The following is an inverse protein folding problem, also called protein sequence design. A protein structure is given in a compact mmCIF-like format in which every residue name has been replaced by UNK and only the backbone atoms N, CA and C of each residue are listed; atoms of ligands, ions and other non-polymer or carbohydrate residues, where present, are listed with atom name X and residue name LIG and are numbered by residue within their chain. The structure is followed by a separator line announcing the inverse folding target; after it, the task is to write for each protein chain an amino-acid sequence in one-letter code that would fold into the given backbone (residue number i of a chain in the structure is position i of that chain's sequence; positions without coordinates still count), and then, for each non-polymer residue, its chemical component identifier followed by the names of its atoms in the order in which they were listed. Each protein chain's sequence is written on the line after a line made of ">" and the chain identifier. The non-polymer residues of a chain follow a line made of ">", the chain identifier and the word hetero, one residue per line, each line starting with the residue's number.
data_IF_104414310182
#
_entry.id   IF_104414310182
#
_cell.length_a   1.000
_cell.length_b   1.000
_cell.length_c   1.000
_cell.angle_alpha   90.00
_cell.angle_beta   90.00
_cell.angle_gamma   90.00
#
_symmetry.space_group_name_H-M   'P 1'
#
loop_
_entity.id
_entity.type
_entity.pdbx_description
1 polymer ?
#
# COMPACT_ATOMS: atom_id res chain seq x y z
N UNK A 1 -22.37 1.00 19.89
CA UNK A 1 -22.76 2.14 19.04
C UNK A 1 -22.57 3.55 20.10
N UNK A 2 -22.89 4.26 21.10
CA UNK A 2 -22.63 4.78 22.07
C UNK A 2 -21.05 5.93 21.90
N UNK A 3 -20.32 5.17 21.32
CA UNK A 3 -19.09 5.15 21.50
C UNK A 3 -18.51 6.42 19.68
N UNK A 4 -19.62 5.77 18.94
CA UNK A 4 -19.34 6.33 17.60
C UNK A 4 -19.67 7.57 17.50
N UNK A 5 -21.31 7.92 18.14
CA UNK A 5 -21.90 9.20 18.30
C UNK A 5 -20.63 10.17 19.14
N UNK A 6 -20.31 9.92 19.72
CA UNK A 6 -19.10 10.97 20.87
C UNK A 6 -17.93 11.18 19.97
N UNK A 7 -17.61 10.50 19.62
CA UNK A 7 -16.62 10.51 18.32
C UNK A 7 -16.88 11.56 17.48
N UNK A 8 -18.10 11.41 16.59
CA UNK A 8 -18.64 12.46 15.61
C UNK A 8 -19.00 13.81 16.19
N UNK A 9 -19.55 13.54 17.62
CA UNK A 9 -19.93 14.88 18.46
C UNK A 9 -18.42 15.86 18.57
N UNK A 10 -17.37 15.22 18.65
CA UNK A 10 -15.67 15.54 18.80
C UNK A 10 -15.15 16.71 17.66
N UNK A 11 -15.66 15.31 16.55
CA UNK A 11 -15.14 15.47 15.14
C UNK A 11 -16.33 16.85 14.55
N UNK A 12 -17.28 17.30 15.19
CA UNK A 12 -18.28 18.23 14.88
C UNK A 12 -17.84 19.86 14.71
N UNK A 13 -16.95 20.19 15.53
CA UNK A 13 -16.23 21.56 16.04
C UNK A 13 -14.89 21.50 14.34
N UNK A 14 -14.88 22.88 14.35
CA UNK A 14 -14.02 23.33 13.83
C UNK A 14 -12.74 22.82 14.44
N UNK A 15 -11.89 22.58 13.45
CA UNK A 15 -10.61 22.26 13.50
C UNK A 15 -9.25 23.21 13.10
N UNK A 16 -8.75 24.26 12.91
CA UNK A 16 -8.02 24.94 11.90
C UNK A 16 -6.97 24.89 12.25
N UNK A 17 -6.05 23.93 13.40
CA UNK A 17 -4.60 23.91 13.12
C UNK A 17 -4.56 22.01 13.25
N UNK A 18 -5.20 21.28 12.89
CA UNK A 18 -5.50 20.16 12.48
C UNK A 18 -4.48 19.71 11.30
N UNK A 19 -3.85 18.86 11.56
CA UNK A 19 -2.64 18.67 10.72
C UNK A 19 -2.84 17.34 9.92
N UNK A 20 -2.96 16.15 11.18
CA UNK A 20 -3.53 14.56 11.15
C UNK A 20 -4.22 14.42 12.02
N UNK A 21 -5.21 13.00 11.64
CA UNK A 21 -6.28 12.93 12.01
C UNK A 21 -6.31 11.29 12.25
N UNK A 22 -6.23 10.64 13.28
CA UNK A 22 -6.34 8.74 13.17
C UNK A 22 -7.74 8.33 13.92
N UNK A 23 -8.58 7.89 13.39
CA UNK A 23 -9.33 7.10 14.07
C UNK A 23 -9.35 5.71 13.74
N UNK A 24 -9.32 5.32 14.95
CA UNK A 24 -9.26 3.61 15.32
C UNK A 24 -10.84 3.10 15.95
N UNK A 25 -11.79 2.94 15.05
CA UNK A 25 -13.10 2.73 15.92
C UNK A 25 -12.80 1.31 15.83
N UNK A 26 -13.49 0.28 17.17
CA UNK A 26 -13.23 -1.11 17.19
C UNK A 26 -14.79 -1.34 16.42
N UNK A 27 -15.84 -2.00 15.82
CA UNK A 27 -16.36 -2.39 14.90
C UNK A 27 -16.74 -4.10 15.29
N UNK A 28 -18.07 -4.64 16.22
CA UNK A 28 -18.24 -5.68 16.19
C UNK A 28 -18.19 -6.39 14.35
N UNK A 29 -17.70 -7.28 14.46
CA UNK A 29 -18.39 -7.89 12.79
C UNK A 29 -19.24 -8.54 12.84
N UNK A 30 -20.01 -9.05 13.88
CA UNK A 30 -21.29 -9.51 13.57
C UNK A 30 -22.13 -8.36 13.19
N UNK A 31 -21.86 -7.01 13.08
CA UNK A 31 -22.69 -5.65 12.64
C UNK A 31 -22.70 -5.79 11.77
N UNK A 32 -21.64 -6.12 10.93
CA UNK A 32 -20.96 -6.31 9.19
C UNK A 32 -21.78 -6.80 8.19
N UNK A 33 -22.28 -8.10 8.72
CA UNK A 33 -22.79 -9.02 8.04
C UNK A 33 -23.97 -8.13 6.88
N UNK A 34 -24.71 -7.34 7.27
CA UNK A 34 -25.85 -7.05 7.05
C UNK A 34 -25.66 -5.16 6.87
N UNK A 35 -25.92 -4.70 5.49
CA UNK A 35 -25.64 -3.52 5.20
C UNK A 35 -25.09 -2.55 6.24
N UNK A 36 -23.84 -1.81 6.08
CA UNK A 36 -23.33 -0.69 6.51
C UNK A 36 -24.28 -0.01 6.95
N UNK A 37 -25.08 0.46 8.12
CA UNK A 37 -25.93 1.73 8.54
C UNK A 37 -25.21 2.85 8.27
N UNK A 38 -25.59 3.98 7.71
CA UNK A 38 -25.41 5.53 7.99
C UNK A 38 -24.58 5.74 8.64
N UNK A 39 -24.70 5.46 10.20
CA UNK A 39 -24.09 5.75 10.78
C UNK A 39 -22.08 5.62 11.01
N UNK A 40 -21.65 4.30 9.69
CA UNK A 40 -20.45 4.33 9.81
C UNK A 40 -19.56 5.05 8.68
N UNK A 41 -20.42 5.60 8.08
CA UNK A 41 -19.85 6.58 6.82
C UNK A 41 -19.50 7.86 8.26
N UNK A 42 -18.16 8.48 7.60
CA UNK A 42 -17.67 9.86 8.37
C UNK A 42 -18.75 10.45 7.85
N UNK A 43 -19.18 11.67 9.08
CA UNK A 43 -20.47 12.62 8.89
C UNK A 43 -19.61 13.48 7.45
N UNK A 44 -20.60 14.14 6.77
CA UNK A 44 -20.17 15.10 5.72
C UNK A 44 -19.90 16.61 6.22
N UNK A 45 -20.07 17.13 7.20
CA UNK A 45 -20.19 18.10 8.01
C UNK A 45 -18.88 17.73 9.39
N UNK A 46 -17.51 17.05 9.00
CA UNK A 46 -16.83 16.67 10.08
C UNK A 46 -16.00 17.79 9.96
N UNK A 47 -15.46 18.43 10.93
CA UNK A 47 -14.92 19.65 11.53
C UNK A 47 -15.82 21.04 11.23
N UNK A 48 -16.92 21.06 11.06
CA UNK A 48 -18.04 21.49 10.29
C UNK A 48 -17.31 22.46 9.08
N UNK A 49 -17.39 21.66 8.30
CA UNK A 49 -16.24 21.43 7.11
C UNK A 49 -15.01 22.22 7.01
N UNK A 50 -14.20 22.80 8.26
CA UNK A 50 -12.93 23.53 8.70
C UNK A 50 -12.16 22.62 9.36
N UNK A 51 -10.92 22.16 8.25
CA UNK A 51 -9.70 21.82 8.44
C UNK A 51 -8.83 21.71 7.35
N UNK A 52 -8.87 23.45 7.27
CA UNK A 52 -7.89 23.50 6.06
C UNK A 52 -6.20 23.05 6.68
N UNK A 53 -5.66 22.55 7.59
CA UNK A 53 -4.36 22.21 7.29
C UNK A 53 -4.10 20.53 7.55
N UNK A 54 -5.45 20.29 7.34
CA UNK A 54 -5.39 18.76 7.41
C UNK A 54 -5.21 17.89 6.28
N UNK A 55 -3.89 17.03 6.67
CA UNK A 55 -3.10 16.47 5.19
C UNK A 55 -3.12 15.09 5.26
N UNK A 56 -2.98 14.59 6.26
CA UNK A 56 -2.88 13.27 6.81
C UNK A 56 -4.38 12.69 7.63
N UNK A 57 -4.78 11.35 7.39
CA UNK A 57 -5.78 10.58 7.25
C UNK A 57 -5.77 8.99 7.61
N UNK A 58 -6.33 8.38 8.97
CA UNK A 58 -6.42 6.95 8.95
C UNK A 58 -7.38 6.60 9.54
N UNK A 59 -7.83 6.03 8.80
CA UNK A 59 -9.68 5.27 9.33
C UNK A 59 -9.30 3.52 9.61
N UNK A 60 -9.61 3.38 10.27
CA UNK A 60 -9.94 1.97 10.79
C UNK A 60 -11.31 1.59 10.76
N UNK A 61 -12.04 0.89 9.65
CA UNK A 61 -13.16 0.30 9.56
C UNK A 61 -14.43 1.30 9.51
N UNK A 62 -14.20 2.85 8.92
CA UNK A 62 -15.00 3.31 8.18
C UNK A 62 -15.12 3.70 6.79
N UNK A 63 -16.46 4.15 6.76
CA UNK A 63 -16.39 4.56 4.50
C UNK A 63 -16.52 6.17 4.70
N UNK A 64 -15.91 6.73 3.73
CA UNK A 64 -15.95 7.88 3.25
C UNK A 64 -17.60 7.95 3.08
N UNK A 65 -17.85 9.19 3.44
CA UNK A 65 -19.14 9.87 2.53
C UNK A 65 -18.90 9.91 1.23
N UNK A 66 -19.87 9.41 0.31
CA UNK A 66 -19.56 9.29 -1.07
C UNK A 66 -20.06 10.55 -1.88
N UNK A 67 -20.84 11.53 -1.32
CA UNK A 67 -20.65 12.95 -1.76
C UNK A 67 -19.70 13.89 -1.11
N UNK A 68 -18.77 12.76 -0.73
CA UNK A 68 -17.25 13.82 -0.05
C UNK A 68 -17.67 14.53 1.47
N UNK A 69 -16.38 14.92 1.78
CA UNK A 69 -16.60 15.57 3.09
C UNK A 69 -15.43 16.64 3.16
N UNK A 70 -15.77 17.96 2.78
CA UNK A 70 -14.69 19.12 2.66
C UNK A 70 -13.88 19.34 3.36
N UNK A 71 -13.55 18.98 4.88
CA UNK A 71 -12.56 18.82 5.42
C UNK A 71 -11.37 18.43 5.28
N UNK A 72 -11.84 17.30 4.53
CA UNK A 72 -11.32 16.30 3.59
C UNK A 72 -10.08 17.03 2.46
N UNK A 73 -10.84 17.99 1.37
CA UNK A 73 -10.08 18.42 -0.18
C UNK A 73 -9.14 18.85 0.10
N UNK A 74 -7.92 19.02 1.14
CA UNK A 74 -6.91 19.28 1.29
C UNK A 74 -6.07 18.15 2.04
N UNK A 75 -6.54 16.68 1.74
CA UNK A 75 -5.68 15.54 2.50
C UNK A 75 -5.35 15.29 1.29
N UNK A 76 -3.55 14.56 1.67
CA UNK A 76 -2.60 14.14 0.73
C UNK A 76 -2.06 12.76 0.87
N UNK A 77 -2.20 12.50 2.00
CA UNK A 77 -2.52 11.28 2.19
C UNK A 77 -3.36 10.67 3.01
N UNK A 78 -3.75 9.21 2.88
CA UNK A 78 -5.07 8.50 3.01
C UNK A 78 -4.36 7.11 3.37
N UNK A 79 -4.75 6.84 4.65
CA UNK A 79 -4.87 5.22 4.95
C UNK A 79 -6.40 4.92 5.49
N UNK A 80 -6.73 3.74 5.06
CA UNK A 80 -8.15 3.24 5.22
C UNK A 80 -7.69 1.53 5.37
N UNK A 81 -8.35 0.84 6.52
CA UNK A 81 -8.57 -0.47 6.59
C UNK A 81 -9.55 -1.08 6.85
N UNK A 82 -9.84 -1.85 5.59
CA UNK A 82 -11.20 -2.91 5.30
C UNK A 82 -10.87 -4.11 5.52
N UNK A 83 -11.81 -4.21 6.93
CA UNK A 83 -11.91 -6.08 7.74
C UNK A 83 -12.46 -6.82 6.69
N UNK A 84 -13.06 -6.29 5.63
CA UNK A 84 -13.68 -7.19 4.74
C UNK A 84 -13.33 -6.87 2.66
N UNK A 85 -14.14 -6.56 2.19
CA UNK A 85 -13.62 -6.04 0.98
C UNK A 85 -14.05 -4.45 0.27
N UNK A 86 -12.57 -4.03 -0.12
CA UNK A 86 -12.73 -2.79 -0.77
C UNK A 86 -14.07 -2.71 -1.37
N UNK A 87 -14.71 -2.22 -1.17
CA UNK A 87 -16.33 -1.87 -1.61
C UNK A 87 -15.59 -0.76 -2.92
N UNK A 88 -16.79 -0.80 -4.13
CA UNK A 88 -16.28 0.25 -5.76
C UNK A 88 -17.28 1.42 -4.94
N UNK A 89 -18.06 1.71 -4.58
CA UNK A 89 -18.63 3.07 -3.41
C UNK A 89 -17.41 3.39 -2.57
N UNK A 90 -16.50 2.88 -1.66
CA UNK A 90 -15.76 3.55 -1.22
C UNK A 90 -14.19 3.48 -2.21
N UNK A 91 -13.86 2.79 -3.08
CA UNK A 91 -13.17 3.69 -3.98
C UNK A 91 -13.67 4.19 -5.03
N UNK A 92 -14.73 4.48 -5.25
CA UNK A 92 -15.30 5.91 -5.76
C UNK A 92 -15.01 6.92 -5.51
N UNK A 93 -15.89 7.05 -3.86
CA UNK A 93 -15.54 8.50 -2.62
C UNK A 93 -14.03 8.75 -2.61
N UNK A 94 -12.91 7.46 -2.17
CA UNK A 94 -11.39 8.15 -2.53
C UNK A 94 -11.30 8.82 -3.35
N UNK A 95 -11.70 8.55 -4.68
CA UNK A 95 -11.16 8.72 -5.74
C UNK A 95 -11.63 10.25 -6.57
N UNK A 96 -13.22 10.17 -6.05
CA UNK A 96 -13.95 11.46 -6.26
C UNK A 96 -13.94 12.61 -5.49
N UNK A 97 -13.83 12.46 -4.26
CA UNK A 97 -14.11 13.31 -3.59
C UNK A 97 -12.35 13.37 -2.40
N UNK A 98 -11.02 13.37 -3.40
CA UNK A 98 -9.89 13.52 -2.21
C UNK A 98 -9.36 13.65 -3.78
N UNK A 99 -9.46 15.24 -3.87
CA UNK A 99 -8.63 15.81 -5.25
C UNK A 99 -7.12 15.76 -5.01
N UNK A 100 -6.62 16.62 -3.52
CA UNK A 100 -5.36 16.46 -3.26
C UNK A 100 -4.44 14.96 -2.76
N UNK A 101 -5.15 13.98 -3.09
CA UNK A 101 -4.71 12.69 -2.54
C UNK A 101 -3.38 12.35 -3.67
N UNK A 102 -2.25 12.25 -2.96
CA UNK A 102 -0.70 11.95 -3.34
C UNK A 102 -0.28 10.62 -2.88
N UNK A 103 -0.39 9.93 -1.31
CA UNK A 103 -0.35 8.65 -1.16
C UNK A 103 -1.86 7.90 -0.47
N UNK A 104 -1.71 6.42 -1.09
CA UNK A 104 -2.90 5.66 -0.59
C UNK A 104 -2.44 4.80 0.24
N UNK A 105 -3.09 4.36 1.05
CA UNK A 105 -3.09 3.04 1.98
C UNK A 105 -4.12 2.27 1.90
N UNK A 106 -4.25 1.32 1.68
CA UNK A 106 -5.52 0.23 1.42
C UNK A 106 -4.84 -0.94 2.16
N UNK A 107 -5.58 -1.06 3.15
CA UNK A 107 -5.96 -2.99 3.82
C UNK A 107 -7.18 -3.39 3.77
N UNK A 108 -7.04 -4.14 3.02
CA UNK A 108 -8.19 -5.38 2.45
C UNK A 108 -8.45 -7.19 3.15
N UNK A 109 -9.10 -7.42 3.58
CA UNK A 109 -8.65 -8.76 4.30
C UNK A 109 -9.56 -9.60 2.98
N UNK A 110 -10.51 -9.56 2.39
CA UNK A 110 -11.44 -9.83 1.33
C UNK A 110 -11.36 -9.56 0.10
N UNK A 111 -10.53 -9.04 -0.63
CA UNK A 111 -10.32 -8.73 -2.15
C UNK A 111 -10.81 -7.62 -2.55
N UNK A 112 -11.49 -6.68 -3.66
CA UNK A 112 -12.14 -5.87 -3.98
C UNK A 112 -13.26 -5.48 -5.09
N UNK A 113 -13.72 -4.70 -5.70
CA UNK A 113 -14.59 -4.45 -6.31
C UNK A 113 -14.27 -2.86 -6.60
N UNK A 114 -14.07 -3.06 -7.91
CA UNK A 114 -14.20 -1.68 -8.79
C UNK A 114 -14.93 -0.94 -9.47
N UNK A 115 -15.17 0.78 -9.33
CA UNK A 115 -16.63 1.50 -9.40
C UNK A 115 -16.80 1.04 -11.43
N UNK A 116 -18.22 1.17 -11.75
CA UNK A 116 -18.42 1.16 -13.02
C UNK A 116 -17.85 2.61 -13.83
N UNK A 117 -17.37 3.54 -12.89
CA UNK A 117 -17.34 4.76 -13.70
C UNK A 117 -15.21 4.76 -13.66
N UNK A 118 -14.96 5.32 -14.92
CA UNK A 118 -13.42 5.08 -14.55
C UNK A 118 -12.97 6.45 -13.72
N UNK A 119 -11.61 6.68 -13.17
CA UNK A 119 -11.44 7.13 -12.36
C UNK A 119 -10.99 8.65 -13.04
N UNK A 120 -11.28 9.76 -12.71
CA UNK A 120 -11.09 11.19 -13.08
C UNK A 120 -9.58 10.91 -13.58
N UNK A 121 -9.56 11.55 -14.71
CA UNK A 121 -7.74 11.74 -15.29
C UNK A 121 -7.01 12.49 -14.47
N UNK A 122 -7.52 13.51 -13.55
CA UNK A 122 -6.68 14.75 -12.14
C UNK A 122 -6.46 13.78 -11.50
N UNK A 123 -6.96 12.54 -11.11
CA UNK A 123 -6.42 11.46 -10.01
C UNK A 123 -5.00 11.19 -10.32
N UNK A 124 -4.02 11.54 -9.45
CA UNK A 124 -2.72 10.99 -9.67
C UNK A 124 -1.95 10.60 -8.09
N UNK A 125 -1.72 9.18 -7.96
CA UNK A 125 -1.11 8.67 -7.14
C UNK A 125 1.13 9.08 -7.39
N UNK A 126 1.38 9.07 -6.01
CA UNK A 126 2.70 9.45 -6.30
C UNK A 126 2.81 8.26 -5.16
N UNK A 127 2.69 7.69 -3.92
CA UNK A 127 2.64 6.94 -3.14
C UNK A 127 1.65 5.90 -3.02
N UNK A 128 1.80 4.46 -3.26
CA UNK A 128 0.42 3.31 -3.35
C UNK A 128 1.07 2.33 -2.28
N UNK A 129 0.16 2.28 -1.37
CA UNK A 129 0.78 0.88 -0.30
C UNK A 129 -0.68 0.13 -0.17
N UNK A 130 -0.49 -1.25 -0.61
CA UNK A 130 -1.69 -2.07 -1.15
C UNK A 130 -1.19 -3.34 0.31
N UNK A 131 -2.07 -3.72 0.92
CA UNK A 131 -2.16 -5.06 1.66
C UNK A 131 -3.44 -5.42 1.52
N UNK A 132 -3.57 -5.86 0.73
CA UNK A 132 -4.88 -6.84 0.23
C UNK A 132 -4.91 -8.28 -0.07
N UNK A 133 -5.18 -9.04 0.87
CA UNK A 133 -5.08 -10.67 1.07
C UNK A 133 -5.81 -11.51 -0.37
N UNK A 134 -5.10 -12.50 -1.18
CA UNK A 134 -5.72 -12.87 -2.06
C UNK A 134 -7.13 -14.11 -1.08
N UNK A 135 -8.08 -13.64 -1.76
CA UNK A 135 -8.74 -14.68 -1.22
C UNK A 135 -8.18 -16.41 -1.04
N UNK A 136 -7.94 -17.00 0.01
CA UNK A 136 -7.76 -18.23 0.34
C UNK A 136 -8.11 -19.41 -0.48
N UNK A 137 -9.25 -18.99 -1.24
CA UNK A 137 -9.78 -20.21 -1.96
C UNK A 137 -10.05 -19.87 -3.45
N UNK A 138 -9.04 -20.23 -4.22
CA UNK A 138 -9.45 -20.27 -5.65
C UNK A 138 -9.58 -19.34 -6.50
N UNK A 139 -8.64 -18.90 -7.87
CA UNK A 139 -8.41 -18.03 -8.37
C UNK A 139 -7.47 -16.97 -7.91
N UNK A 140 -6.54 -16.92 -8.72
CA UNK A 140 -5.10 -15.04 -8.12
C UNK A 140 -6.67 -14.13 -8.21
N UNK A 141 -6.09 -13.45 -7.18
CA UNK A 141 -6.68 -11.91 -7.32
C UNK A 141 -5.96 -11.30 -9.00
N UNK A 142 -5.97 -11.03 -9.71
CA UNK A 142 -6.10 -10.28 -10.55
C UNK A 142 -5.63 -8.41 -10.05
N UNK A 143 -4.66 -8.23 -9.46
CA UNK A 143 -4.61 -7.12 -9.04
C UNK A 143 -4.88 -6.04 -10.00
N UNK A 144 -4.41 -6.15 -11.80
CA UNK A 144 -4.61 -5.45 -12.00
C UNK A 144 -5.30 -4.64 -12.61
N UNK A 145 -6.86 -5.50 -12.37
CA UNK A 145 -7.83 -4.23 -12.81
C UNK A 145 -7.94 -2.64 -11.93
N UNK A 146 -7.39 -3.38 -10.43
CA UNK A 146 -7.25 -2.04 -9.24
C UNK A 146 -5.93 -1.24 -9.72
N UNK A 147 -4.64 -1.68 -9.89
CA UNK A 147 -3.99 -1.04 -10.21
C UNK A 147 -4.07 0.11 -11.92
N UNK A 148 -4.27 -0.82 -12.53
CA UNK A 148 -4.99 0.34 -13.59
C UNK A 148 -5.85 0.79 -13.85
N UNK A 149 -6.92 1.13 -12.35
CA UNK A 149 -8.31 2.13 -12.14
C UNK A 149 -6.91 2.98 -11.05
N UNK A 150 -6.27 2.99 -10.39
CA UNK A 150 -5.72 3.75 -9.50
C UNK A 150 -4.54 4.37 -10.30
N UNK A 151 -4.15 4.09 -11.84
CA UNK A 151 -2.91 4.65 -12.34
C UNK A 151 -1.61 4.47 -12.30
N UNK A 152 -1.38 2.92 -11.75
CA UNK A 152 -0.24 2.27 -11.30
C UNK A 152 1.13 2.73 -12.02
N UNK A 153 0.76 2.80 -13.80
CA UNK A 153 1.49 2.90 -14.55
C UNK A 153 2.57 4.29 -14.18
N UNK A 154 1.93 5.64 -13.23
CA UNK A 154 2.49 6.60 -13.02
C UNK A 154 2.78 6.68 -11.66
N UNK A 155 2.64 6.09 -10.47
CA UNK A 155 2.57 5.59 -9.17
C UNK A 155 4.79 5.59 -9.29
N UNK A 156 5.17 6.69 -8.18
CA UNK A 156 6.54 6.64 -7.98
C UNK A 156 6.59 5.63 -7.17
N UNK A 157 6.35 5.61 -6.60
CA UNK A 157 6.32 4.23 -4.89
C UNK A 157 5.15 3.35 -4.93
N UNK A 158 5.61 2.25 -5.03
CA UNK A 158 4.61 1.09 -4.39
C UNK A 158 4.87 0.01 -3.34
N UNK A 159 3.96 0.13 -2.28
CA UNK A 159 3.90 -0.78 -0.95
C UNK A 159 3.15 -2.14 -1.07
N UNK A 160 4.20 -3.40 -1.01
CA UNK A 160 3.11 -4.69 -0.82
C UNK A 160 3.78 -5.36 -0.08
N UNK A 161 2.57 -6.60 0.98
CA UNK A 161 3.63 -7.39 1.72
C UNK A 161 3.94 -9.06 0.99
N UNK A 162 3.44 -8.87 0.08
CA UNK A 162 3.92 -10.18 -0.87
C UNK A 162 4.63 -9.62 -2.48
N UNK A 163 6.09 -10.24 -1.95
CA UNK A 163 6.89 -10.15 -3.36
C UNK A 163 6.09 -10.81 -4.59
N UNK A 164 5.81 -12.75 -4.45
CA UNK A 164 5.68 -13.27 -5.40
C UNK A 164 4.28 -12.83 -6.21
N UNK A 165 2.70 -12.24 -5.57
CA UNK A 165 2.10 -11.75 -5.95
C UNK A 165 2.05 -10.23 -7.14
N UNK A 166 3.02 -10.00 -7.03
CA UNK A 166 3.16 -8.52 -7.74
C UNK A 166 4.94 -8.23 -8.80
N UNK A 167 5.35 -9.67 -8.55
CA UNK A 167 6.41 -9.65 -9.38
C UNK A 167 6.92 -9.26 -11.30
N UNK A 168 5.29 -9.67 -11.94
CA UNK A 168 4.89 -9.52 -12.90
C UNK A 168 4.74 -7.88 -13.01
N UNK A 169 4.12 -7.44 -12.03
CA UNK A 169 3.53 -5.76 -11.88
C UNK A 169 4.93 -5.36 -12.10
N UNK A 170 5.95 -5.60 -11.24
CA UNK A 170 7.21 -4.57 -10.98
C UNK A 170 7.73 -4.68 -12.81
N UNK A 171 8.21 -5.73 -13.48
CA UNK A 171 9.24 -6.23 -14.17
C UNK A 171 8.23 -6.08 -15.50
N UNK A 172 7.17 -6.12 -15.83
CA UNK A 172 6.67 -6.56 -16.96
C UNK A 172 6.47 -4.42 -17.42
N UNK A 173 5.93 -4.13 -18.85
CA UNK A 173 5.16 -2.69 -19.51
C UNK A 173 3.56 -2.72 -18.25
N UNK A 174 4.06 -1.47 -17.66
CA UNK A 174 4.69 -0.36 -18.66
C UNK A 174 5.92 0.06 -17.97
N UNK A 175 6.15 -0.85 -17.16
CA UNK A 175 7.48 -0.86 -16.27
C UNK A 175 8.37 -1.39 -16.72
N UNK A 176 10.06 -0.73 -16.30
CA UNK A 176 10.92 -1.98 -17.08
C UNK A 176 11.63 -2.45 -15.59
N UNK A 177 12.38 -3.42 -15.84
CA UNK A 177 13.02 -4.21 -15.24
C UNK A 177 14.16 -3.24 -14.15
N UNK A 178 14.33 -3.94 -12.97
CA UNK A 178 13.93 -3.00 -11.83
C UNK A 178 15.88 -3.77 -12.09
N UNK A 179 16.75 -2.61 -11.92
CA UNK A 179 18.40 -2.54 -11.92
C UNK A 179 18.80 -2.86 -10.46
N UNK A 180 18.06 -2.74 -9.17
CA UNK A 180 18.73 -2.74 -8.19
C UNK A 180 17.55 -3.39 -7.25
N UNK A 181 18.27 -4.56 -6.20
CA UNK A 181 17.69 -5.12 -5.36
C UNK A 181 18.32 -5.06 -4.18
N UNK A 182 17.14 -4.27 -2.62
CA UNK A 182 17.91 -3.96 -1.78
C UNK A 182 16.98 -5.26 -0.84
N UNK A 183 17.75 -6.09 0.09
CA UNK A 183 17.39 -6.56 1.18
C UNK A 183 17.83 -6.35 2.06
N UNK A 184 16.94 -5.82 3.20
CA UNK A 184 17.65 -5.39 4.59
C UNK A 184 17.30 -6.66 5.45
N UNK A 185 18.13 -6.76 6.43
CA UNK A 185 18.60 -7.84 7.78
C UNK A 185 17.14 -7.32 8.71
N UNK A 186 16.97 -8.22 9.28
CA UNK A 186 15.93 -8.15 9.97
C UNK A 186 14.89 -6.79 11.00
N UNK A 187 14.33 -6.37 10.34
CA UNK A 187 13.23 -5.94 11.82
C UNK A 187 12.48 -6.88 12.01
N UNK A 188 12.33 -7.19 13.24
CA UNK A 188 11.47 -8.34 13.84
C UNK A 188 11.08 -9.58 12.75
N UNK A 189 12.41 -10.05 12.76
CA UNK A 189 12.40 -11.53 12.03
C UNK A 189 11.60 -11.72 10.18
N UNK A 190 11.39 -10.46 9.73
CA UNK A 190 11.26 -10.58 8.31
C UNK A 190 12.25 -9.33 7.59
N UNK A 191 12.64 -9.37 6.53
CA UNK A 191 13.03 -8.67 5.64
C UNK A 191 12.42 -8.00 4.73
N UNK A 192 12.42 -6.75 4.75
CA UNK A 192 12.38 -5.76 4.06
C UNK A 192 13.16 -5.67 2.50
N UNK A 193 12.26 -5.43 1.73
CA UNK A 193 12.85 -5.50 0.31
C UNK A 193 12.47 -4.37 -0.38
N UNK A 194 13.71 -3.64 -1.53
CA UNK A 194 13.34 -2.69 -2.32
C UNK A 194 13.67 -2.72 -3.66
N UNK A 195 13.01 -2.99 -4.47
CA UNK A 195 13.02 -3.25 -5.86
C UNK A 195 13.21 -1.31 -6.93
N UNK A 196 14.04 -1.03 -7.41
CA UNK A 196 14.35 0.30 -7.76
C UNK A 196 14.95 0.48 -9.33
N UNK A 197 13.65 0.39 -9.89
CA UNK A 197 13.98 0.89 -11.60
C UNK A 197 14.93 2.03 -12.18
N UNK A 198 15.73 1.62 -13.11
CA UNK A 198 16.53 3.16 -14.06
C UNK A 198 15.56 4.28 -13.99
N UNK A 199 14.09 4.17 -13.55
CA UNK A 199 13.37 5.64 -14.24
C UNK A 199 12.79 6.24 -12.78
N UNK A 200 14.08 5.56 -11.71
CA UNK A 200 13.22 6.40 -9.97
C UNK A 200 12.11 5.45 -10.01
N UNK A 201 11.48 4.53 -10.40
CA UNK A 201 10.39 3.51 -9.70
C UNK A 201 10.86 2.93 -8.45
N UNK A 202 9.92 3.02 -7.64
CA UNK A 202 10.57 2.14 -6.08
C UNK A 202 9.10 0.92 -6.06
N UNK A 203 9.67 -0.19 -5.96
CA UNK A 203 8.77 -0.71 -5.44
C UNK A 203 9.37 -1.59 -4.17
N UNK A 204 8.48 -1.51 -3.24
CA UNK A 204 9.15 -1.92 -1.31
C UNK A 204 7.91 -3.02 -1.25
N UNK A 205 8.49 -4.05 -0.15
CA UNK A 205 7.68 -4.65 0.64
C UNK A 205 8.36 -5.49 2.24
N UNK A 206 7.30 -6.57 2.39
CA UNK A 206 7.61 -6.94 3.64
C UNK A 206 8.07 -8.43 3.30
N UNK A 207 8.62 -9.50 4.33
CA UNK A 207 8.85 -10.54 3.87
C UNK A 207 9.17 -10.98 2.71
N UNK A 208 10.83 -10.59 2.62
CA UNK A 208 11.39 -11.14 1.45
C UNK A 208 11.38 -12.94 1.55
N UNK A 209 11.37 -13.64 0.80
CA UNK A 209 11.67 -14.90 1.29
C UNK A 209 12.79 -15.48 -0.12
N UNK A 210 14.13 -15.67 0.10
CA UNK A 210 14.85 -16.10 -0.71
C UNK A 210 14.77 -17.25 -1.69
N UNK A 211 13.51 -18.41 -1.37
CA UNK A 211 13.37 -19.35 -2.03
C UNK A 211 12.23 -18.85 -3.18
N UNK A 212 11.62 -17.54 -2.99
CA UNK A 212 11.25 -17.21 -4.42
C UNK A 212 12.06 -17.23 -5.58
N UNK A 213 12.93 -16.62 -4.86
CA UNK A 213 13.43 -15.77 -6.33
C UNK A 213 14.20 -17.32 -7.00
N UNK A 214 14.16 -18.15 -6.72
CA UNK A 214 14.51 -19.03 -7.21
C UNK A 214 12.90 -19.87 -7.72
N UNK A 215 11.98 -20.10 -7.32
CA UNK A 215 10.74 -20.67 -7.45
C UNK A 215 9.61 -20.24 -8.75
N UNK A 216 9.85 -18.56 -8.48
CA UNK A 216 9.38 -18.19 -9.19
C UNK A 216 10.25 -17.20 -10.60
N UNK A 217 10.09 -17.40 -11.76
CA UNK A 217 10.74 -17.25 -13.26
C UNK A 217 10.79 -16.00 -13.20
N UNK A 218 9.73 -15.14 -13.11
CA UNK A 218 9.56 -13.63 -12.99
C UNK A 218 10.58 -13.19 -12.11
N UNK A 219 10.86 -13.60 -11.23
CA UNK A 219 11.69 -13.41 -9.91
C UNK A 219 13.60 -13.70 -10.54
N UNK A 220 13.18 -15.08 -10.77
CA UNK A 220 14.50 -15.55 -11.45
C UNK A 220 14.93 -14.47 -12.83
N UNK A 221 14.31 -13.98 -13.98
CA UNK A 221 14.38 -13.33 -14.88
C UNK A 221 15.04 -11.65 -14.40
N UNK A 222 14.60 -11.26 -13.23
CA UNK A 222 14.21 -10.02 -12.64
C UNK A 222 16.25 -10.02 -12.28
N UNK A 223 15.91 -11.24 -11.40
CA UNK A 223 17.49 -11.37 -10.48
C UNK A 223 19.04 -11.26 -11.30
N UNK A 224 18.55 -11.99 -12.82
CA UNK A 224 19.58 -12.28 -13.59
C UNK A 224 19.83 -10.50 -14.17
N UNK A 225 18.86 -9.89 -14.65
CA UNK A 225 18.75 -8.53 -14.71
C UNK A 225 19.46 -7.87 -13.92
N UNK A 226 19.52 -7.85 -12.47
CA UNK A 226 19.96 -6.71 -11.83
C UNK A 226 21.89 -6.56 -11.97
N UNK A 227 21.89 -4.88 -11.70
CA UNK A 227 23.43 -4.75 -11.66
C UNK A 227 23.68 -4.20 -10.65
N UNK A 228 22.93 -3.93 -9.23
CA UNK A 228 22.79 -3.89 -7.79
C UNK A 228 22.30 -4.93 -7.06
N UNK A 229 22.96 -5.38 -5.93
CA UNK A 229 22.54 -6.31 -5.01
C UNK A 229 22.91 -5.66 -3.57
N UNK A 230 21.92 -5.34 -2.56
CA UNK A 230 22.21 -4.87 -1.28
C UNK A 230 21.78 -6.19 -0.62
N UNK A 231 22.18 -6.59 0.29
CA UNK A 231 21.77 -7.67 1.19
C UNK A 231 22.41 -8.11 1.95
N UNK A 232 21.47 -8.22 3.34
CA UNK A 232 22.04 -8.57 4.62
C UNK A 232 23.14 -10.01 4.57
N UNK A 233 24.23 -9.49 5.23
CA UNK A 233 25.17 -10.74 5.18
C UNK A 233 24.26 -11.86 6.20
N UNK A 234 23.30 -11.29 7.42
CA UNK A 234 22.32 -12.76 7.74
C UNK A 234 21.64 -13.49 6.45
N UNK A 235 20.74 -12.96 5.92
CA UNK A 235 20.60 -13.72 4.49
C UNK A 235 21.12 -15.48 3.79
N UNK A 236 22.37 -14.53 3.96
CA UNK A 236 23.35 -15.54 3.23
C UNK A 236 23.70 -16.98 4.33
N UNK A 237 23.59 -16.41 5.57
CA UNK A 237 24.29 -17.24 6.25
C UNK A 237 22.94 -18.40 6.67
N UNK A 238 21.60 -17.52 6.57
CA UNK A 238 20.71 -18.23 7.48
C UNK A 238 19.65 -19.30 6.46
N UNK A 239 19.49 -18.62 5.08
CA UNK A 239 19.21 -19.20 4.05
C UNK A 239 20.29 -20.23 3.37
N UNK A 240 19.90 -21.56 2.95
CA UNK A 240 20.50 -22.40 2.82
C UNK A 240 20.57 -22.31 1.17
N UNK A 241 19.66 -21.82 -0.05
CA UNK A 241 19.88 -21.91 -0.91
C UNK A 241 19.71 -20.38 -1.31
N UNK A 242 21.38 -19.70 -1.51
CA UNK A 242 21.43 -18.39 -2.30
C UNK A 242 22.00 -18.97 -3.75
N UNK A 243 21.06 -18.31 -4.64
CA UNK A 243 21.40 -18.41 -5.86
C UNK A 243 22.79 -17.51 -6.27
N UNK A 244 23.39 -18.32 -7.12
CA UNK A 244 24.52 -17.49 -7.62
C UNK A 244 24.57 -16.15 -8.21
N UNK A 245 25.18 -15.42 -7.76
CA UNK A 245 25.67 -13.82 -7.78
C UNK A 245 24.81 -13.96 -9.81
N UNK A 246 24.02 -12.80 -9.88
CA UNK A 246 23.14 -12.23 -11.22
C UNK A 246 24.55 -12.18 -12.14
N UNK A 247 24.27 -12.47 -13.74
CA UNK A 247 25.72 -12.64 -14.64
C UNK A 247 25.92 -11.13 -14.49
N UNK A 248 24.52 -10.27 -14.62
CA UNK A 248 25.04 -8.82 -14.78
C UNK A 248 25.49 -7.96 -13.48
N UNK A 249 26.20 -8.88 -12.20
CA UNK A 249 25.85 -7.67 -11.05
C UNK A 249 26.93 -6.99 -11.38
N UNK A 250 27.19 -5.65 -11.35
CA UNK A 250 28.70 -4.96 -10.96
C UNK A 250 28.61 -4.34 -9.60
N UNK A 251 27.81 -4.35 -8.92
CA UNK A 251 27.65 -3.72 -7.61
C UNK A 251 27.40 -5.14 -6.34
N UNK A 252 28.25 -5.38 -5.71
CA UNK A 252 27.49 -6.14 -4.28
C UNK A 252 27.45 -5.01 -3.17
N UNK A 253 26.72 -5.13 -2.28
CA UNK A 253 27.15 -4.47 -1.15
C UNK A 253 26.58 -5.30 0.20
N UNK A 254 27.57 -6.06 1.21
CA UNK A 254 26.60 -6.87 2.21
C UNK A 254 26.84 -5.65 3.52
N UNK A 255 25.59 -5.78 3.93
CA UNK A 255 25.23 -5.16 5.53
C UNK A 255 24.92 -6.23 6.43
N UNK A 256 25.75 -5.83 7.60
CA UNK A 256 25.55 -6.55 8.67
C UNK A 256 24.61 -5.87 9.59
N UNK A 257 24.02 -6.49 10.42
CA UNK A 257 22.74 -5.69 11.44
C UNK A 257 23.07 -5.87 12.68
N UNK A 258 24.31 -5.48 12.58
CA UNK A 258 25.11 -5.04 14.12
C UNK A 258 25.93 -3.82 14.09
N UNK A 259 25.65 -3.03 13.59
CA UNK A 259 26.83 -1.65 13.70
C UNK A 259 27.89 -1.61 12.97
N UNK A 260 28.08 -2.56 11.85
CA UNK A 260 29.39 -3.18 11.56
C UNK A 260 29.77 -2.52 10.15
N UNK A 261 30.54 -1.77 9.67
CA UNK A 261 31.02 -1.18 8.47
C UNK A 261 29.95 -1.77 7.00
N UNK A 262 30.32 -1.20 6.39
CA UNK A 262 29.83 -1.53 4.86
C UNK A 262 30.86 -1.80 4.36
N UNK A 263 30.94 -3.69 4.01
CA UNK A 263 31.91 -4.16 3.21
C UNK A 263 31.47 -3.41 1.95
N UNK A 264 31.96 -3.25 1.26
CA UNK A 264 31.96 -2.62 -0.55
C UNK A 264 32.63 -3.55 -1.32
#
# INVERSE_FOLDING_TARGET
>A
MANIHRVYDALAHPAPALEELEIALHIDERTRLFVMPSEYYIPRDLFAGQAPLLRKAAWLTMELHPDGVPALAGLTRFRFEERTALSASQLCAIVGTLPSLRSLCIKAKQGYKLPDNPAPATFRLDELDLDIMPEMHRHTLYLDPLLRYLGFEHIREVTTIWCHNWSDHFTGPPRNLPHTLQVHGPVEMQHDWYLISSSGYIARGRKFDSADLVRDPVMRIMFDYLRALVISTTLLITERAFVPPPLRLTHLTLCCVRGGDIIR
#
